data_IF_641853546991
#
_entry.id   IF_641853546991
#
_cell.length_a   1.000
_cell.length_b   1.000
_cell.length_c   1.000
_cell.angle_alpha   90.00
_cell.angle_beta   90.00
_cell.angle_gamma   90.00
#
_symmetry.space_group_name_H-M   'P 1'
#
loop_
_entity.id
_entity.type
_entity.pdbx_description
1 polymer ?
#
# COMPACT_ATOMS: atom_id res chain seq x y z
N UNK A 1 -38.72 -4.26 -3.54
CA UNK A 1 -38.45 -3.95 -4.84
C UNK A 1 -37.74 -2.61 -4.71
N UNK A 2 -38.79 -1.50 -4.38
CA UNK A 2 -38.27 -0.36 -4.21
C UNK A 2 -36.88 -0.20 -2.97
N UNK A 3 -36.84 -1.09 -2.22
CA UNK A 3 -35.77 -1.14 -1.41
C UNK A 3 -34.71 -1.35 -2.06
N UNK A 4 -34.81 -2.50 -3.19
CA UNK A 4 -33.35 -2.57 -3.91
C UNK A 4 -33.03 -1.20 -4.87
N UNK A 5 -33.76 -1.09 -5.29
CA UNK A 5 -33.53 0.25 -5.73
C UNK A 5 -32.76 1.45 -5.60
N UNK A 6 -33.53 1.89 -4.26
CA UNK A 6 -33.21 2.54 -2.87
C UNK A 6 -31.63 2.73 -2.51
N UNK A 7 -31.76 1.41 -2.29
CA UNK A 7 -30.80 0.48 -1.83
C UNK A 7 -28.66 0.73 -2.82
N UNK A 8 -29.53 0.48 -3.88
CA UNK A 8 -28.30 0.68 -5.19
C UNK A 8 -27.53 2.91 -5.24
N UNK A 9 -28.92 3.22 -5.25
CA UNK A 9 -28.58 5.32 -4.97
C UNK A 9 -27.69 4.89 -3.72
N UNK A 10 -28.64 4.65 -2.54
CA UNK A 10 -27.92 4.65 -1.37
C UNK A 10 -26.16 4.47 -1.43
N UNK A 11 -25.65 3.47 -1.75
CA UNK A 11 -24.73 3.02 -1.59
C UNK A 11 -24.03 3.45 -2.61
N UNK A 12 -24.23 3.36 -4.18
CA UNK A 12 -23.18 4.64 -4.89
C UNK A 12 -23.17 6.06 -4.51
N UNK A 13 -24.39 6.10 -3.99
CA UNK A 13 -23.98 8.05 -3.36
C UNK A 13 -23.18 7.94 -2.17
N UNK A 14 -22.81 6.78 -1.34
CA UNK A 14 -22.21 6.53 -0.39
C UNK A 14 -20.48 6.30 -0.47
N UNK A 15 -20.67 5.90 -1.63
CA UNK A 15 -19.06 5.80 -2.13
C UNK A 15 -18.75 4.80 -2.27
N UNK A 16 -19.65 3.52 -1.79
CA UNK A 16 -19.19 2.09 -2.40
C UNK A 16 -19.33 1.75 -3.47
N UNK A 17 -18.08 1.13 -4.14
CA UNK A 17 -17.50 0.72 -5.38
C UNK A 17 -18.07 -0.72 -5.70
N UNK A 18 -19.86 -0.17 -5.95
CA UNK A 18 -20.30 -1.78 -6.61
C UNK A 18 -20.05 -1.97 -8.00
N UNK A 19 -19.49 -3.10 -8.17
CA UNK A 19 -19.38 -3.28 -9.72
C UNK A 19 -20.44 -3.05 -10.76
N UNK A 20 -21.47 -3.56 -10.60
CA UNK A 20 -22.92 -2.85 -11.62
C UNK A 20 -23.87 -2.62 -10.61
N UNK A 21 -25.00 -1.28 -10.92
CA UNK A 21 -25.69 -1.04 -10.03
C UNK A 21 -27.04 -1.96 -10.01
N UNK A 22 -28.00 -2.61 -9.43
CA UNK A 22 -28.97 -3.42 -9.60
C UNK A 22 -30.28 -2.55 -9.35
N UNK A 23 -31.28 -2.97 -10.03
CA UNK A 23 -32.45 -2.70 -10.33
C UNK A 23 -33.83 -3.89 -9.86
N UNK A 24 -34.74 -3.41 -9.63
CA UNK A 24 -35.73 -4.68 -9.11
C UNK A 24 -37.10 -4.36 -9.39
N UNK A 25 -37.96 -5.25 -9.97
CA UNK A 25 -39.50 -5.08 -10.31
C UNK A 25 -40.01 -5.88 -9.98
N UNK A 26 -41.65 -5.56 -9.43
CA UNK A 26 -42.80 -6.96 -8.66
C UNK A 26 -43.25 -6.78 -10.21
N UNK A 27 -43.89 -8.33 -10.72
CA UNK A 27 -44.36 -8.47 -11.24
C UNK A 27 -45.65 -9.66 -10.93
N UNK A 28 -46.95 -9.45 -11.92
CA UNK A 28 -47.92 -10.29 -11.31
C UNK A 28 -48.38 -11.25 -12.56
N UNK A 29 -49.75 -12.05 -12.34
CA UNK A 29 -50.09 -13.07 -13.34
C UNK A 29 -51.48 -13.07 -13.20
N UNK A 30 -52.45 -12.95 -14.28
CA UNK A 30 -53.80 -12.86 -13.87
C UNK A 30 -54.19 -13.96 -14.68
N UNK A 31 -54.64 -15.11 -14.28
CA UNK A 31 -55.14 -16.34 -15.34
C UNK A 31 -56.66 -16.36 -15.37
N UNK A 32 -57.59 -16.05 -16.67
CA UNK A 32 -58.75 -17.39 -16.73
C UNK A 32 -58.80 -18.05 -17.92
N UNK A 33 -58.91 -19.09 -17.25
CA UNK A 33 -58.68 -20.72 -18.23
C UNK A 33 -57.66 -20.48 -19.00
N UNK A 34 -57.38 -20.19 -20.43
CA UNK A 34 -56.39 -20.22 -21.22
C UNK A 34 -55.94 -19.25 -21.47
N UNK A 35 -56.77 -17.93 -20.83
CA UNK A 35 -56.06 -16.45 -20.93
C UNK A 35 -55.36 -16.04 -19.59
N UNK A 36 -54.49 -15.07 -20.53
CA UNK A 36 -53.73 -14.92 -19.47
C UNK A 36 -52.98 -13.32 -19.30
N UNK A 37 -52.64 -13.10 -18.20
CA UNK A 37 -52.47 -11.32 -18.85
C UNK A 37 -50.76 -11.20 -17.64
N UNK A 38 -50.00 -11.03 -17.89
CA UNK A 38 -48.63 -10.53 -17.26
C UNK A 38 -48.75 -9.16 -16.86
N UNK A 39 -48.83 -8.61 -15.77
CA UNK A 39 -48.43 -7.49 -14.98
C UNK A 39 -47.01 -7.09 -14.85
N UNK A 40 -46.70 -5.64 -14.37
CA UNK A 40 -45.39 -5.25 -14.15
C UNK A 40 -45.89 -3.76 -13.33
N UNK A 41 -44.91 -3.83 -12.71
CA UNK A 41 -44.74 -2.90 -11.58
C UNK A 41 -46.17 -3.00 -10.47
N UNK A 42 -46.85 -4.13 -10.41
CA UNK A 42 -47.74 -4.85 -9.70
C UNK A 42 -47.81 -3.46 -8.25
N UNK A 43 -49.40 -3.40 -8.29
CA UNK A 43 -49.79 -2.76 -7.05
C UNK A 43 -50.52 -3.78 -5.94
N UNK A 44 -50.64 -3.42 -4.46
CA UNK A 44 -51.16 -4.53 -3.49
C UNK A 44 -52.22 -5.22 -4.07
N UNK A 45 -53.36 -4.16 -4.38
CA UNK A 45 -54.77 -4.91 -4.86
C UNK A 45 -54.30 -6.39 -5.95
N UNK A 46 -53.50 -6.06 -6.95
CA UNK A 46 -52.95 -6.63 -8.11
C UNK A 46 -52.28 -8.15 -7.70
N UNK A 47 -51.26 -7.89 -6.88
CA UNK A 47 -50.53 -8.54 -6.11
C UNK A 47 -51.59 -9.82 -5.45
N UNK A 48 -52.97 -9.27 -4.34
CA UNK A 48 -53.80 -10.03 -3.46
C UNK A 48 -54.49 -10.61 -4.60
N UNK A 49 -55.16 -9.97 -5.65
CA UNK A 49 -55.55 -10.67 -6.86
C UNK A 49 -55.62 -11.57 -7.80
N UNK A 50 -53.89 -11.18 -7.81
CA UNK A 50 -53.52 -12.69 -8.82
C UNK A 50 -52.82 -13.51 -8.58
N UNK A 51 -53.06 -14.43 -9.42
CA UNK A 51 -52.40 -16.08 -9.53
C UNK A 51 -51.48 -16.11 -9.29
N UNK A 52 -50.01 -15.57 -9.68
CA UNK A 52 -48.90 -15.59 -9.43
C UNK A 52 -48.13 -14.11 -8.92
N UNK A 53 -47.57 -13.90 -8.15
CA UNK A 53 -46.46 -12.79 -8.31
C UNK A 53 -44.74 -12.99 -8.04
N UNK A 54 -44.61 -11.92 -8.52
CA UNK A 54 -42.93 -12.54 -8.26
C UNK A 54 -41.93 -11.55 -8.70
N UNK A 55 -41.00 -11.36 -8.08
CA UNK A 55 -40.17 -10.29 -7.46
C UNK A 55 -38.36 -10.48 -8.36
N UNK A 56 -38.10 -10.18 -9.28
CA UNK A 56 -37.12 -9.93 -10.14
C UNK A 56 -36.02 -9.11 -9.65
N UNK A 57 -34.92 -9.04 -9.37
CA UNK A 57 -33.27 -8.48 -9.45
C UNK A 57 -32.78 -8.50 -10.04
N UNK A 58 -31.96 -7.70 -9.88
CA UNK A 58 -30.71 -7.94 -11.41
C UNK A 58 -29.83 -6.46 -11.85
N UNK A 59 -28.58 -6.79 -12.88
CA UNK A 59 -27.90 -5.59 -13.61
C UNK A 59 -28.61 -6.03 -15.06
N UNK A 60 -27.55 -5.06 -15.80
CA UNK A 60 -27.90 -5.56 -16.92
C UNK A 60 -27.38 -6.65 -17.50
N UNK A 61 -26.69 -7.63 -17.37
CA UNK A 61 -26.29 -8.74 -17.43
C UNK A 61 -27.30 -10.01 -17.07
N UNK A 62 -28.00 -9.79 -15.93
CA UNK A 62 -28.40 -11.00 -15.70
C UNK A 62 -29.45 -10.85 -14.49
N UNK A 63 -29.68 -11.88 -13.90
CA UNK A 63 -30.91 -12.50 -12.61
C UNK A 63 -29.70 -12.45 -11.26
N UNK A 64 -30.10 -11.01 -10.49
CA UNK A 64 -29.34 -11.14 -9.15
C UNK A 64 -30.10 -12.31 -8.38
N UNK A 65 -31.24 -11.88 -8.05
CA UNK A 65 -32.24 -12.83 -7.55
C UNK A 65 -33.56 -12.97 -7.79
N UNK A 66 -34.02 -14.02 -7.78
CA UNK A 66 -35.55 -13.83 -8.33
C UNK A 66 -37.04 -14.56 -7.03
N UNK A 67 -37.60 -14.26 -7.06
CA UNK A 67 -38.26 -14.56 -5.74
C UNK A 67 -39.96 -15.04 -6.37
N UNK A 68 -40.17 -16.37 -6.53
CA UNK A 68 -41.49 -16.38 -6.98
C UNK A 68 -42.82 -17.08 -6.17
N UNK A 69 -44.04 -16.44 -6.00
CA UNK A 69 -44.67 -16.78 -5.20
C UNK A 69 -46.23 -17.08 -6.11
N UNK A 70 -46.54 -18.98 -6.54
CA UNK A 70 -47.58 -19.49 -7.44
C UNK A 70 -48.54 -20.12 -6.30
N UNK A 71 -49.97 -18.95 -6.51
CA UNK A 71 -51.21 -19.40 -5.89
C UNK A 71 -52.41 -20.15 -6.85
N UNK A 72 -51.56 -20.50 -7.90
CA UNK A 72 -52.38 -21.57 -8.67
C UNK A 72 -51.31 -23.12 -8.87
N UNK A 73 -52.17 -24.55 -9.22
CA UNK A 73 -51.24 -25.51 -9.41
C UNK A 73 -50.06 -25.84 -10.06
N UNK A 74 -49.85 -24.59 -11.53
CA UNK A 74 -48.61 -24.15 -12.05
C UNK A 74 -48.91 -23.54 -13.29
N UNK A 75 -47.43 -23.47 -13.72
CA UNK A 75 -47.20 -22.25 -15.08
C UNK A 75 -46.76 -22.89 -15.95
N UNK A 76 -46.93 -22.51 -17.39
CA UNK A 76 -46.59 -23.44 -18.78
C UNK A 76 -45.23 -22.43 -18.55
N UNK A 77 -43.87 -23.24 -18.95
CA UNK A 77 -42.72 -22.87 -19.08
C UNK A 77 -42.90 -21.65 -20.20
N UNK A 78 -43.61 -21.03 -21.10
CA UNK A 78 -43.97 -20.31 -22.38
C UNK A 78 -44.04 -19.05 -21.57
N UNK A 79 -45.48 -19.14 -20.78
CA UNK A 79 -45.51 -18.34 -19.64
C UNK A 79 -44.60 -17.90 -18.75
N UNK A 80 -44.08 -18.01 -18.03
CA UNK A 80 -42.88 -17.92 -17.46
C UNK A 80 -41.57 -16.76 -17.78
N UNK A 81 -41.42 -18.22 -19.77
CA UNK A 81 -40.42 -17.70 -20.24
C UNK A 81 -40.68 -15.71 -20.27
N UNK A 82 -42.14 -15.38 -20.93
CA UNK A 82 -42.73 -14.10 -21.12
C UNK A 82 -42.91 -13.39 -20.46
N UNK A 83 -43.61 -13.59 -19.05
CA UNK A 83 -43.03 -13.14 -18.00
C UNK A 83 -41.52 -12.60 -17.55
N UNK A 84 -40.59 -13.37 -17.07
CA UNK A 84 -39.27 -12.72 -16.95
C UNK A 84 -38.61 -11.91 -18.38
N UNK A 85 -39.29 -12.00 -19.42
CA UNK A 85 -38.98 -11.19 -20.42
C UNK A 85 -39.40 -9.67 -20.24
N UNK A 86 -40.57 -9.98 -19.95
CA UNK A 86 -41.33 -8.47 -19.54
C UNK A 86 -40.99 -7.86 -18.28
N UNK A 87 -40.43 -8.75 -17.10
CA UNK A 87 -39.62 -8.23 -16.24
C UNK A 87 -38.38 -7.91 -16.62
N UNK A 88 -37.46 -8.35 -16.99
CA UNK A 88 -36.28 -7.60 -18.25
C UNK A 88 -36.31 -6.45 -18.32
N UNK A 89 -37.40 -5.94 -19.30
CA UNK A 89 -37.49 -4.63 -19.75
C UNK A 89 -38.32 -3.62 -18.89
N UNK A 90 -38.95 -4.11 -17.37
CA UNK A 90 -39.17 -3.21 -17.02
C UNK A 90 -38.29 -2.84 -15.74
N UNK A 91 -37.16 -3.97 -15.54
CA UNK A 91 -36.27 -3.75 -14.61
C UNK A 91 -34.81 -2.70 -15.40
N UNK A 92 -35.04 -3.16 -16.95
CA UNK A 92 -34.09 -2.22 -17.64
C UNK A 92 -34.14 -0.92 -17.24
N UNK A 93 -35.97 -0.43 -17.60
CA UNK A 93 -36.27 0.97 -17.29
C UNK A 93 -36.20 1.44 -16.06
N UNK A 94 -36.15 0.33 -15.18
CA UNK A 94 -36.26 0.88 -13.60
C UNK A 94 -34.90 1.95 -13.48
N UNK A 95 -33.74 0.71 -14.12
CA UNK A 95 -32.33 0.77 -13.94
C UNK A 95 -31.81 2.23 -14.93
N UNK A 96 -32.31 2.84 -15.86
CA UNK A 96 -32.30 3.37 -16.35
C UNK A 96 -32.51 5.13 -15.57
N UNK A 97 -33.56 4.95 -15.04
CA UNK A 97 -33.62 5.90 -14.09
C UNK A 97 -32.62 6.00 -12.94
N UNK A 98 -32.15 5.16 -12.18
CA UNK A 98 -30.76 5.05 -11.57
C UNK A 98 -29.88 5.27 -11.88
N UNK A 99 -29.47 5.36 -13.05
CA UNK A 99 -28.31 5.52 -13.99
C UNK A 99 -28.58 6.94 -14.54
N UNK A 100 -29.58 7.62 -14.60
CA UNK A 100 -29.37 8.89 -15.20
C UNK A 100 -29.86 9.94 -13.83
N UNK A 101 -29.68 9.05 -12.92
CA UNK A 101 -29.46 10.16 -11.37
C UNK A 101 -28.00 9.78 -10.66
N UNK A 102 -27.75 8.99 -10.91
CA UNK A 102 -26.23 8.31 -10.44
C UNK A 102 -26.11 7.36 -11.03
N UNK A 103 -24.97 8.67 -12.11
CA UNK A 103 -24.70 7.15 -13.30
C UNK A 103 -23.29 6.09 -12.92
N UNK A 104 -21.98 6.49 -11.79
CA UNK A 104 -21.50 6.15 -11.42
C UNK A 104 -21.41 6.00 -9.43
N UNK A 105 -20.94 4.51 -8.64
CA UNK A 105 -20.48 5.47 -7.51
C UNK A 105 -19.56 6.55 -6.93
N UNK A 106 -19.75 6.99 -6.21
CA UNK A 106 -19.32 8.37 -5.89
C UNK A 106 -17.73 7.61 -5.59
N UNK A 107 -16.09 8.60 -6.02
CA UNK A 107 -15.06 7.75 -6.10
C UNK A 107 -14.63 7.43 -4.55
N UNK A 108 -15.15 8.70 -3.77
CA UNK A 108 -14.85 8.72 -2.04
C UNK A 108 -16.04 8.38 -1.35
N UNK A 109 -15.87 7.43 -0.34
CA UNK A 109 -16.73 7.80 1.20
C UNK A 109 -16.96 9.44 1.33
N UNK A 110 -18.27 9.71 2.07
CA UNK A 110 -18.51 10.68 3.04
C UNK A 110 -17.42 11.66 3.90
N UNK A 111 -17.38 12.45 3.72
CA UNK A 111 -16.60 13.43 4.72
C UNK A 111 -16.24 12.24 6.25
N UNK A 112 -17.67 12.31 6.92
CA UNK A 112 -17.57 12.30 7.79
C UNK A 112 -17.92 10.04 8.27
N UNK A 113 -17.63 9.85 7.05
CA UNK A 113 -17.73 8.07 6.86
C UNK A 113 -16.91 7.70 7.75
N UNK A 114 -16.71 6.76 8.75
CA UNK A 114 -15.34 6.39 8.78
C UNK A 114 -14.27 5.24 7.36
N UNK A 115 -13.30 5.87 7.53
CA UNK A 115 -12.44 5.01 6.48
C UNK A 115 -11.84 4.10 6.78
N UNK A 116 -11.11 2.70 6.36
CA UNK A 116 -10.28 1.78 7.08
C UNK A 116 -8.97 1.75 5.79
N UNK A 117 -8.16 2.12 6.11
CA UNK A 117 -6.69 1.97 5.19
C UNK A 117 -6.12 1.07 5.62
N UNK A 118 -5.81 0.27 4.79
CA UNK A 118 -4.85 -1.23 4.68
C UNK A 118 -3.43 -1.12 4.47
N UNK A 119 -2.81 -0.96 5.34
CA UNK A 119 -0.85 -1.26 4.80
C UNK A 119 -0.62 -2.49 5.37
N UNK A 120 0.89 -2.67 4.59
CA UNK A 120 1.45 -4.02 4.91
C UNK A 120 3.11 -3.34 5.16
N UNK A 121 3.47 -3.47 6.34
CA UNK A 121 4.40 -3.38 6.95
C UNK A 121 5.31 -4.86 7.09
N UNK A 122 7.04 -4.84 6.91
CA UNK A 122 8.03 -6.25 7.12
C UNK A 122 8.02 -5.95 9.09
N UNK A 123 7.88 -7.38 8.63
CA UNK A 123 8.06 -7.39 10.90
C UNK A 123 8.87 -7.10 11.85
N UNK A 124 10.05 -6.94 10.75
CA UNK A 124 10.98 -6.28 11.98
C UNK A 124 10.83 -4.39 12.17
N UNK A 125 9.93 -4.27 11.12
CA UNK A 125 9.60 -2.65 11.58
C UNK A 125 8.15 -2.23 12.47
N UNK A 126 7.75 -3.60 12.53
CA UNK A 126 6.38 -3.59 13.56
C UNK A 126 6.81 -3.25 15.39
N UNK A 127 8.21 -3.58 15.56
CA UNK A 127 8.41 -2.93 17.10
C UNK A 127 8.59 -1.97 17.07
N UNK A 128 9.44 -1.11 16.17
CA UNK A 128 9.98 0.10 16.01
C UNK A 128 8.41 1.14 15.95
N UNK A 129 7.77 0.59 15.21
CA UNK A 129 6.46 1.32 14.85
C UNK A 129 5.40 1.62 15.79
N UNK A 130 5.40 0.35 16.76
CA UNK A 130 4.50 0.19 17.81
C UNK A 130 5.68 1.07 19.29
N UNK A 131 6.79 0.80 19.00
CA UNK A 131 7.59 1.61 20.36
C UNK A 131 7.19 0.62 21.55
N UNK A 132 7.90 1.31 22.67
CA UNK A 132 8.43 0.21 23.93
C UNK A 132 7.15 0.57 24.08
N UNK A 133 6.44 -0.37 24.82
CA UNK A 133 5.11 -0.60 25.53
C UNK A 133 4.24 0.32 25.02
N UNK A 134 3.69 0.30 23.51
CA UNK A 134 2.95 0.67 22.92
C UNK A 134 2.84 2.30 22.63
N UNK A 135 4.22 3.14 23.49
CA UNK A 135 4.15 4.17 23.26
C UNK A 135 3.96 5.44 21.72
N UNK A 136 4.82 4.78 21.04
CA UNK A 136 4.79 5.88 19.59
C UNK A 136 3.16 5.56 19.09
N UNK A 137 2.72 4.16 18.77
CA UNK A 137 1.26 4.00 18.21
C UNK A 137 -0.14 4.66 19.40
N UNK A 138 0.51 4.88 20.54
CA UNK A 138 -0.81 5.77 21.28
C UNK A 138 -0.61 7.10 21.48
N UNK A 139 0.92 7.34 21.17
CA UNK A 139 1.02 9.11 20.64
C UNK A 139 0.20 9.81 19.29
N UNK A 140 0.70 8.36 18.45
CA UNK A 140 0.30 8.71 16.92
C UNK A 140 -1.27 8.93 17.16
N UNK A 141 -2.26 7.66 17.48
CA UNK A 141 -3.61 7.39 17.52
C UNK A 141 -4.17 8.75 18.33
N UNK A 142 -3.54 9.45 19.32
CA UNK A 142 -4.02 10.47 20.51
C UNK A 142 -4.20 11.78 19.43
N UNK A 143 -2.95 11.71 19.04
CA UNK A 143 -3.00 13.01 17.71
C UNK A 143 -3.15 12.96 16.59
N UNK A 144 -3.64 12.11 16.07
CA UNK A 144 -4.24 11.89 14.36
C UNK A 144 -6.04 11.81 14.88
N UNK A 145 -6.45 11.34 16.18
CA UNK A 145 -7.56 11.02 16.49
C UNK A 145 -7.93 9.40 15.64
N UNK A 146 -6.88 8.57 15.17
CA UNK A 146 -7.22 7.33 14.11
C UNK A 146 -6.72 6.25 15.83
N UNK A 147 -7.88 4.93 15.17
CA UNK A 147 -7.53 3.66 16.08
C UNK A 147 -6.57 3.19 15.09
N UNK A 148 -5.37 2.63 15.00
CA UNK A 148 -4.62 1.87 14.83
C UNK A 148 -4.42 0.59 14.96
N UNK A 149 -4.62 -0.26 14.31
CA UNK A 149 -4.88 -1.68 14.83
C UNK A 149 -3.50 -2.65 13.82
N UNK A 150 -2.47 -3.56 14.52
CA UNK A 150 -1.48 -4.11 14.25
C UNK A 150 -1.61 -5.72 14.03
N UNK A 151 -1.71 -6.52 13.15
CA UNK A 151 -2.03 -7.72 13.00
C UNK A 151 -0.84 -8.41 12.16
N UNK A 152 -0.17 -9.81 13.04
CA UNK A 152 1.21 -10.26 12.36
C UNK A 152 0.81 -10.78 11.94
N UNK A 153 1.06 -10.88 10.22
CA UNK A 153 0.62 -12.49 9.20
C UNK A 153 1.77 -12.78 8.62
N UNK A 154 2.51 -13.75 9.52
CA UNK A 154 3.58 -14.27 9.03
C UNK A 154 4.55 -13.40 8.96
N UNK A 155 5.45 -12.98 7.90
CA UNK A 155 6.37 -12.37 7.44
C UNK A 155 6.21 -10.86 8.00
N UNK A 156 4.63 -10.40 7.37
CA UNK A 156 4.18 -9.31 7.05
C UNK A 156 3.40 -8.69 8.41
N UNK A 157 3.29 -7.48 9.05
CA UNK A 157 2.39 -7.31 10.23
C UNK A 157 1.65 -6.19 8.79
N UNK A 158 0.22 -6.63 8.90
CA UNK A 158 -1.38 -5.88 8.28
C UNK A 158 -1.21 -4.81 9.41
N UNK A 159 -1.30 -3.53 8.84
CA UNK A 159 -1.73 -2.13 9.75
C UNK A 159 -2.75 -1.59 9.40
N UNK A 160 -3.97 -1.54 10.04
CA UNK A 160 -5.20 -0.71 9.99
C UNK A 160 -5.09 0.19 10.53
N UNK A 161 -5.52 1.45 9.93
CA UNK A 161 -5.65 2.57 10.51
C UNK A 161 -7.19 3.31 10.19
N UNK A 162 -8.30 3.46 10.65
CA UNK A 162 -9.61 3.97 11.59
C UNK A 162 -9.05 5.01 11.80
N UNK A 163 -10.06 5.60 10.98
CA UNK A 163 -10.20 7.07 11.40
C UNK A 163 -11.77 8.00 10.88
N UNK A 164 -12.01 8.95 10.86
CA UNK A 164 -13.13 9.71 9.89
C UNK A 164 -12.86 11.15 9.37
N UNK A 165 -11.49 11.53 10.11
CA UNK A 165 -10.37 12.65 9.45
C UNK A 165 -9.25 12.19 8.33
N UNK A 166 -9.46 12.76 7.44
CA UNK A 166 -8.51 12.50 5.95
C UNK A 166 -7.55 13.10 6.32
N UNK A 167 -7.15 14.04 7.13
CA UNK A 167 -5.68 14.67 7.75
C UNK A 167 -5.00 14.07 8.64
N UNK A 168 -5.76 13.47 9.38
CA UNK A 168 -5.19 12.59 10.66
C UNK A 168 -5.16 11.31 9.91
N UNK A 169 -6.25 10.64 9.41
CA UNK A 169 -5.28 9.79 8.73
C UNK A 169 -4.59 9.55 7.73
N UNK A 170 -3.79 10.54 7.00
CA UNK A 170 -2.90 10.85 5.97
C UNK A 170 -1.20 11.08 7.06
N UNK A 171 -2.10 11.80 7.69
CA UNK A 171 -0.69 11.81 8.67
C UNK A 171 0.02 10.49 9.37
N UNK A 172 -1.45 9.71 9.71
CA UNK A 172 -0.56 8.23 10.05
C UNK A 172 -0.38 7.40 9.06
N UNK A 173 -0.73 7.46 7.93
CA UNK A 173 -0.25 6.74 6.56
C UNK A 173 1.33 7.37 6.61
N UNK A 174 1.82 8.58 6.48
CA UNK A 174 2.74 9.00 7.03
C UNK A 174 4.09 8.26 7.40
N UNK A 175 3.43 8.09 8.88
CA UNK A 175 4.22 8.00 9.82
C UNK A 175 4.36 6.26 9.83
N UNK A 176 3.47 5.54 9.29
CA UNK A 176 3.95 4.24 8.89
C UNK A 176 4.38 4.07 7.72
N UNK A 177 4.72 4.82 6.94
CA UNK A 177 5.76 5.11 5.51
C UNK A 177 7.00 5.63 5.90
N UNK A 178 7.19 6.28 6.92
CA UNK A 178 8.26 6.85 7.28
C UNK A 178 9.43 5.74 8.18
N UNK A 179 8.33 4.62 8.76
CA UNK A 179 9.64 3.03 9.54
C UNK A 179 9.61 2.85 8.30
N UNK A 180 8.75 2.47 7.09
CA UNK A 180 9.23 1.51 6.32
C UNK A 180 10.10 2.14 5.42
N UNK A 181 10.35 3.06 5.32
CA UNK A 181 11.57 3.45 4.46
C UNK A 181 12.92 3.09 4.28
N UNK A 182 13.02 2.39 3.29
CA UNK A 182 14.39 2.25 2.88
C UNK A 182 15.56 2.89 1.72
N UNK A 183 16.70 3.65 1.98
CA UNK A 183 17.44 4.39 1.58
C UNK A 183 17.72 3.49 0.36
N UNK A 184 17.04 3.80 -1.17
CA UNK A 184 17.93 3.60 -2.53
C UNK A 184 19.17 3.60 -2.95
N UNK A 185 19.89 2.84 -2.86
CA UNK A 185 21.67 3.03 -3.31
C UNK A 185 21.76 4.05 -4.97
N UNK A 186 22.45 5.14 -4.42
CA UNK A 186 22.37 6.24 -5.61
C UNK A 186 21.73 7.26 -5.32
N UNK A 187 20.78 6.88 -4.38
CA UNK A 187 19.93 7.97 -4.26
C UNK A 187 20.46 9.16 -3.21
N UNK A 188 20.07 10.59 -3.36
CA UNK A 188 20.63 11.70 -2.52
C UNK A 188 19.57 12.33 -1.51
N UNK A 189 19.78 12.16 -0.45
CA UNK A 189 18.60 12.13 0.74
C UNK A 189 19.40 13.46 1.53
N UNK A 190 18.15 14.59 1.93
CA UNK A 190 18.50 15.15 3.48
C UNK A 190 18.50 14.79 4.31
N UNK A 191 19.30 14.92 5.28
CA UNK A 191 19.73 14.29 5.92
C UNK A 191 19.35 14.98 7.28
N UNK A 192 19.60 14.76 8.82
CA UNK A 192 20.07 15.90 9.92
C UNK A 192 20.94 14.57 10.81
N UNK A 193 22.02 15.70 11.62
CA UNK A 193 23.11 14.96 11.88
C UNK A 193 22.08 14.98 13.42
N UNK A 194 22.40 13.64 13.66
CA UNK A 194 21.82 13.60 15.09
C UNK A 194 23.36 13.94 16.21
N UNK A 195 24.05 13.02 15.49
CA UNK A 195 25.23 13.48 17.07
C UNK A 195 26.61 13.35 16.29
N UNK A 196 28.07 13.44 16.67
CA UNK A 196 29.47 13.77 16.09
C UNK A 196 29.94 12.59 17.19
N UNK A 197 30.93 12.18 16.30
CA UNK A 197 32.19 11.06 16.82
C UNK A 197 33.27 11.56 16.43
N UNK A 198 34.31 10.59 16.85
CA UNK A 198 35.88 11.26 16.45
C UNK A 198 36.19 10.34 15.04
N UNK A 199 35.32 9.87 14.53
CA UNK A 199 35.64 9.55 13.60
C UNK A 199 34.35 9.16 12.20
N UNK A 200 33.31 10.56 12.34
CA UNK A 200 32.72 10.48 11.86
C UNK A 200 31.37 11.11 12.58
N UNK A 201 29.98 11.20 11.69
CA UNK A 201 28.88 11.90 11.90
C UNK A 201 27.76 10.98 12.07
N UNK A 202 26.73 10.59 13.34
CA UNK A 202 25.64 10.14 12.89
C UNK A 202 24.53 11.07 12.02
N UNK A 203 24.20 10.50 11.10
CA UNK A 203 23.00 11.12 10.26
C UNK A 203 22.02 10.22 10.33
N UNK A 204 20.57 10.57 10.40
CA UNK A 204 19.13 10.39 10.32
C UNK A 204 18.14 10.86 8.73
N UNK A 205 18.30 9.40 8.61
CA UNK A 205 17.30 9.39 7.11
C UNK A 205 15.81 9.37 7.40
N UNK A 206 15.16 8.66 8.82
CA UNK A 206 14.37 8.35 9.28
C UNK A 206 14.05 8.25 11.17
N UNK A 207 13.75 8.88 11.72
CA UNK A 207 13.70 8.85 13.33
C UNK A 207 13.73 7.61 13.38
N UNK A 208 14.83 7.50 14.11
CA UNK A 208 15.45 5.55 14.76
C UNK A 208 16.13 5.31 13.71
N UNK A 209 16.55 5.69 12.60
CA UNK A 209 17.07 4.99 12.01
C UNK A 209 18.48 5.71 11.53
N UNK A 210 19.66 5.65 12.08
CA UNK A 210 20.56 6.05 12.35
C UNK A 210 21.92 5.37 11.43
N UNK A 211 22.34 6.22 10.61
CA UNK A 211 23.86 6.06 9.28
C UNK A 211 24.57 6.63 9.94
N UNK A 212 26.18 5.77 9.74
CA UNK A 212 27.09 6.43 10.15
C UNK A 212 27.88 7.37 8.59
N UNK A 213 28.13 8.67 8.56
CA UNK A 213 28.70 9.25 8.03
C UNK A 213 30.54 9.30 8.63
N UNK A 214 31.46 8.70 7.94
CA UNK A 214 32.73 8.78 8.20
C UNK A 214 33.39 9.35 7.55
N UNK A 215 34.29 10.24 8.73
CA UNK A 215 34.90 11.37 8.10
C UNK A 215 35.88 11.53 6.28
N UNK A 216 36.19 10.55 6.19
CA UNK A 216 36.95 10.60 4.77
C UNK A 216 35.82 10.46 3.84
N UNK A 217 34.53 10.41 4.39
CA UNK A 217 33.64 10.71 3.15
C UNK A 217 32.84 11.98 3.29
N UNK A 218 33.07 13.23 3.81
CA UNK A 218 32.34 14.30 4.30
C UNK A 218 33.25 15.05 3.66
N UNK A 219 33.90 15.42 3.14
CA UNK A 219 34.79 16.12 2.01
C UNK A 219 35.85 15.48 0.92
N UNK A 220 36.47 15.77 -0.05
CA UNK A 220 37.58 16.09 -0.82
C UNK A 220 38.79 16.47 -0.08
N UNK A 221 38.69 17.36 1.08
CA UNK A 221 39.45 18.29 1.65
C UNK A 221 40.04 17.46 2.52
N UNK A 222 41.25 17.35 3.11
CA UNK A 222 41.68 16.79 4.52
C UNK A 222 40.89 16.98 5.81
N UNK A 223 40.07 16.81 5.97
CA UNK A 223 39.33 16.90 7.21
C UNK A 223 40.00 16.43 8.82
N UNK A 224 40.71 17.00 9.31
CA UNK A 224 41.17 16.62 10.77
C UNK A 224 40.32 16.32 11.74
N UNK A 225 39.24 17.11 11.97
CA UNK A 225 38.36 16.99 12.96
C UNK A 225 36.96 17.09 12.14
N UNK A 226 35.52 16.30 12.50
CA UNK A 226 34.37 16.25 12.24
C UNK A 226 33.48 17.60 12.79
N UNK A 227 33.96 18.21 13.89
CA UNK A 227 33.55 19.21 14.68
C UNK A 227 34.18 20.77 13.45
N UNK A 228 34.61 20.52 12.74
CA UNK A 228 35.26 21.46 12.27
C UNK A 228 34.24 22.03 10.93
N UNK A 229 33.75 20.54 10.36
CA UNK A 229 32.85 20.23 8.61
C UNK A 229 31.47 20.36 9.40
N UNK A 230 31.07 19.93 10.30
CA UNK A 230 29.12 19.23 10.71
C UNK A 230 29.48 20.26 12.29
N UNK A 231 28.01 20.02 12.49
CA UNK A 231 27.52 20.35 13.97
C UNK A 231 26.48 19.69 13.86
N UNK A 232 25.93 19.37 14.73
CA UNK A 232 24.74 18.29 15.64
C UNK A 232 23.43 19.54 15.15
N UNK A 233 22.74 18.64 14.64
CA UNK A 233 21.69 19.67 14.19
C UNK A 233 21.46 20.00 12.94
N UNK A 234 22.69 20.15 11.56
CA UNK A 234 22.90 20.51 10.68
C UNK A 234 21.84 19.42 9.65
N UNK A 235 21.74 20.39 8.51
CA UNK A 235 20.69 19.56 7.59
C UNK A 235 21.82 19.64 6.73
N UNK A 236 21.83 18.25 6.23
CA UNK A 236 22.84 18.06 4.59
C UNK A 236 22.36 16.93 3.97
N UNK A 237 22.88 17.45 2.65
CA UNK A 237 22.71 16.03 1.88
C UNK A 237 23.43 15.08 1.87
N UNK A 238 23.69 13.92 1.76
CA UNK A 238 24.16 12.65 1.55
C UNK A 238 23.76 11.79 0.74
N UNK A 239 24.85 11.32 -0.29
CA UNK A 239 24.59 10.02 -1.18
C UNK A 239 24.43 8.75 -0.56
N UNK A 240 23.47 7.87 -0.54
CA UNK A 240 23.29 6.65 -0.12
C UNK A 240 24.25 5.39 -1.20
N UNK A 241 25.06 5.04 -0.40
CA UNK A 241 25.99 4.48 -1.17
C UNK A 241 25.95 2.80 -0.34
N UNK A 242 24.59 2.27 -0.11
CA UNK A 242 24.44 1.00 -0.12
C UNK A 242 24.70 0.46 1.44
N UNK A 243 25.16 -0.54 1.90
CA UNK A 243 25.57 -1.23 2.67
C UNK A 243 26.98 -1.52 2.89
N UNK A 244 27.89 -2.00 3.55
CA UNK A 244 29.09 -2.60 3.65
C UNK A 244 28.78 -3.92 3.79
N UNK A 245 29.38 -4.51 2.82
CA UNK A 245 29.54 -6.33 2.98
C UNK A 245 30.17 -7.17 3.83
N UNK A 246 31.15 -6.15 4.73
CA UNK A 246 32.02 -6.92 5.46
C UNK A 246 30.84 -6.05 6.69
N UNK A 247 30.72 -5.41 6.92
CA UNK A 247 30.35 -4.55 8.19
C UNK A 247 28.49 -4.59 8.52
N UNK A 248 28.17 -4.83 7.34
CA UNK A 248 26.68 -5.16 7.33
C UNK A 248 25.67 -3.45 7.61
N UNK A 249 26.73 -2.83 7.77
CA UNK A 249 26.29 -0.58 8.12
C UNK A 249 25.86 -0.42 6.76
N UNK A 250 25.27 0.69 6.90
CA UNK A 250 24.80 1.57 5.79
C UNK A 250 25.96 2.34 6.01
N UNK A 251 26.28 2.89 4.44
CA UNK A 251 27.01 4.02 4.00
C UNK A 251 27.02 4.79 3.61
N UNK A 252 27.00 6.27 4.22
CA UNK A 252 26.37 7.48 3.61
C UNK A 252 27.86 8.15 2.79
N UNK A 253 28.04 8.96 2.01
CA UNK A 253 28.36 9.98 1.36
C UNK A 253 28.29 11.11 1.05
N UNK A 254 28.99 12.43 1.50
CA UNK A 254 28.39 13.89 0.90
C UNK A 254 29.55 14.25 -0.03
N UNK A 255 30.84 13.23 0.59
CA UNK A 255 31.56 13.81 -1.16
C UNK A 255 31.51 13.21 -2.63
N UNK A 256 30.64 11.96 -2.15
CA UNK A 256 29.95 11.24 -3.66
C UNK A 256 29.33 12.33 -4.71
N UNK A 257 28.71 13.61 -3.47
CA UNK A 257 28.00 14.88 -4.24
C UNK A 257 28.54 16.39 -4.42
N UNK A 258 30.09 15.85 -4.08
CA UNK A 258 30.82 17.64 -4.15
C UNK A 258 31.52 16.95 -5.62
N UNK A 259 31.44 18.52 -6.24
CA UNK A 259 32.46 18.13 -7.68
C UNK A 259 34.19 17.60 -7.85
N UNK A 260 34.46 16.59 -8.12
CA UNK A 260 35.78 15.75 -7.28
C UNK A 260 36.76 17.01 -8.30
N UNK A 261 37.46 17.86 -6.94
CA UNK A 261 38.41 18.10 -7.39
C UNK A 261 39.33 18.02 -8.59
N UNK A 262 40.15 18.18 -9.44
CA UNK A 262 40.91 18.08 -10.71
C UNK A 262 42.20 17.16 -9.94
N UNK A 263 42.53 15.84 -10.18
CA UNK A 263 44.18 15.08 -9.49
C UNK A 263 45.19 16.47 -10.15
N UNK A 264 45.57 17.31 -9.18
CA UNK A 264 46.91 17.52 -9.22
C UNK A 264 47.61 16.19 -9.57
N UNK A 265 48.47 16.27 -10.27
CA UNK A 265 49.61 14.75 -10.94
C UNK A 265 50.36 14.94 -9.23
N UNK A 266 50.23 14.14 -8.61
CA UNK A 266 51.19 13.70 -7.70
C UNK A 266 52.66 13.34 -8.60
N UNK A 267 53.88 14.18 -8.08
CA UNK A 267 54.72 13.42 -9.24
C UNK A 267 54.92 12.67 -8.58
N UNK A 268 55.01 11.37 -9.78
CA UNK A 268 55.80 10.00 -9.35
C UNK A 268 56.73 10.30 -8.23
N UNK A 269 56.79 9.71 -7.29
CA UNK A 269 57.85 9.77 -6.04
C UNK A 269 58.75 8.68 -6.85
N UNK A 270 60.00 9.53 -7.48
CA UNK A 270 61.49 9.28 -8.03
C UNK A 270 62.36 8.40 -7.06
N UNK A 271 61.80 7.13 -6.29
CA UNK A 271 62.42 6.76 -5.61
C UNK A 271 62.99 5.96 -6.28
N UNK A 272 64.40 6.29 -6.74
CA UNK A 272 65.57 5.58 -7.39
C UNK A 272 65.09 3.71 -7.09
N UNK A 273 64.74 3.01 -8.06
CA UNK A 273 65.02 1.72 -8.11
C UNK A 273 66.34 1.28 -8.08
N UNK A 274 66.73 0.93 -6.64
CA UNK A 274 67.66 0.25 -6.56
C UNK A 274 68.16 -1.21 -6.52
N UNK A 275 68.23 -1.26 -7.80
CA UNK A 275 68.75 -2.20 -8.86
C UNK A 275 70.12 -2.21 -8.23
N UNK A 276 69.94 -3.12 -7.37
CA UNK A 276 71.96 -4.33 -6.72
C UNK A 276 71.56 -5.65 -7.11
N UNK A 277 72.37 -5.70 -8.58
CA UNK A 277 72.07 -7.29 -9.20
C UNK A 277 72.29 -8.37 -8.02
N UNK A 278 71.10 -9.20 -7.39
CA UNK A 278 71.41 -10.45 -6.88
C UNK A 278 72.52 -11.37 -7.68
N UNK A 279 73.25 -11.72 -7.06
CA UNK A 279 74.46 -12.30 -7.51
C UNK A 279 73.54 -13.76 -6.93
N UNK A 280 73.65 -14.55 -8.18
CA UNK A 280 73.69 -15.99 -8.23
C UNK A 280 74.45 -16.27 -7.27
N UNK A 281 74.45 -17.56 -6.10
CA UNK A 281 74.80 -18.15 -5.71
C UNK A 281 74.01 -19.70 -4.88
N UNK A 282 73.82 -20.40 -5.69
CA UNK A 282 73.39 -21.42 -6.14
C UNK A 282 74.17 -22.52 -4.55
N UNK A 283 73.25 -23.44 -4.47
CA UNK A 283 73.25 -24.17 -3.42
C UNK A 283 71.74 -24.25 -2.55
N UNK A 284 70.63 -25.48 -2.70
CA UNK A 284 71.30 -26.67 -2.73
C UNK A 284 70.37 -27.43 -1.49
N UNK A 285 69.53 -28.15 -2.12
CA UNK A 285 68.58 -29.34 -1.03
C UNK A 285 67.97 -28.61 -0.32
N UNK A 286 66.86 -29.56 0.36
CA UNK A 286 66.58 -30.98 -0.14
C UNK A 286 64.97 -30.72 0.42
N UNK A 287 63.99 -31.58 -0.52
CA UNK A 287 62.90 -31.73 -0.36
C UNK A 287 62.65 -33.01 0.68
N UNK A 288 61.74 -32.64 2.07
CA UNK A 288 61.21 -33.83 2.48
C UNK A 288 60.13 -33.64 2.89
N UNK A 289 58.84 -34.38 2.25
CA UNK A 289 57.66 -34.44 2.39
C UNK A 289 57.57 -35.32 4.03
N UNK A 290 56.79 -34.94 5.07
CA UNK A 290 56.06 -35.87 6.09
C UNK A 290 54.58 -35.75 6.27
N UNK A 291 53.94 -36.97 6.32
CA UNK A 291 52.60 -37.24 6.04
C UNK A 291 51.80 -36.97 6.95
N UNK A 292 50.21 -36.59 6.70
CA UNK A 292 48.87 -37.10 7.87
C UNK A 292 49.36 -38.15 8.32
N UNK A 293 49.07 -38.14 9.96
CA UNK A 293 48.59 -38.96 10.63
C UNK A 293 47.36 -38.07 12.04
N UNK A 294 46.46 -38.51 11.38
CA UNK A 294 45.61 -39.41 12.53
C UNK A 294 44.77 -38.13 13.49
#
# INVERSE_FOLDING_TARGET
MATVCAGTLALMDSGVQMVKPVSGIAMGLITDGERYAVLSDILGDEDHLGDMDFKVTGTSDGITACQMDIKIKGLSYEILEKALNQAREGRMHILSKITDTIAKPNPTVKPHAPKIVKMDMPKEYIGAFIGTGGKNIQDLQARTNTTIVVEEVGELGIIEILGTDEAGIQEAIEAVNAVKFEPVEGETYTVKVVRLVEFGAFVEFVPGKDSLLHISEVSWDRVDKIEDSLKEGDIIEVKYLGIDPKTKKTRVSRKALLPRPPREDRPKSDKPYNDKPRNDRNKGHNNHQKPRQE
#
